data_IF_599605877370
#
_entry.id   IF_599605877370
#
_cell.length_a   1.000
_cell.length_b   1.000
_cell.length_c   1.000
_cell.angle_alpha   90.00
_cell.angle_beta   90.00
_cell.angle_gamma   90.00
#
_symmetry.space_group_name_H-M   'P 1'
#
loop_
_entity.id
_entity.type
_entity.pdbx_description
1 polymer ?
#
# COMPACT_ATOMS: atom_id res chain seq x y z
N UNK A 1 -12.94 -29.71 77.80
CA UNK A 1 -13.97 -28.70 76.69
C UNK A 1 -12.94 -28.00 75.58
N UNK A 2 -12.60 -28.28 75.15
CA UNK A 2 -11.88 -27.73 73.80
C UNK A 2 -11.97 -25.91 73.71
N UNK A 3 -10.72 -25.26 73.13
CA UNK A 3 -11.09 -24.26 72.66
C UNK A 3 -10.68 -24.38 70.68
N UNK A 4 -11.38 -24.25 70.47
CA UNK A 4 -10.89 -23.91 68.85
C UNK A 4 -11.85 -22.70 68.25
N UNK A 5 -10.88 -21.58 68.79
CA UNK A 5 -11.00 -20.59 67.74
C UNK A 5 -10.02 -19.67 68.11
N UNK A 6 -8.60 -20.05 67.24
CA UNK A 6 -7.92 -18.76 66.70
C UNK A 6 -7.13 -18.95 65.35
N UNK A 7 -7.68 -19.38 64.59
CA UNK A 7 -7.04 -19.72 63.14
C UNK A 7 -8.13 -18.97 61.76
N UNK A 8 -8.50 -17.40 61.90
CA UNK A 8 -9.42 -16.98 60.86
C UNK A 8 -8.75 -15.29 60.88
N UNK A 9 -7.39 -15.09 61.24
CA UNK A 9 -7.37 -13.72 61.05
C UNK A 9 -6.26 -13.10 60.55
N UNK A 10 -5.38 -14.32 59.60
CA UNK A 10 -4.50 -13.79 58.77
C UNK A 10 -4.72 -14.03 57.05
N UNK A 11 -5.52 -14.44 56.81
CA UNK A 11 -5.78 -14.07 55.03
C UNK A 11 -6.45 -12.84 54.22
N UNK A 12 -6.38 -11.35 54.93
CA UNK A 12 -6.94 -10.37 54.13
C UNK A 12 -6.22 -9.22 54.48
N UNK A 13 -4.88 -9.36 53.91
CA UNK A 13 -3.72 -7.84 54.09
C UNK A 13 -2.74 -7.64 52.73
N UNK A 14 -3.15 -8.99 51.61
CA UNK A 14 -2.14 -8.85 50.63
C UNK A 14 -3.15 -8.61 49.08
N UNK A 15 -4.16 -7.85 49.25
CA UNK A 15 -4.69 -7.62 48.04
C UNK A 15 -4.66 -5.82 47.48
N UNK A 16 -3.35 -4.58 48.25
CA UNK A 16 -3.97 -3.47 48.10
C UNK A 16 -2.69 -2.93 47.64
N UNK A 17 -1.74 -3.68 47.02
CA UNK A 17 -0.49 -2.86 46.64
C UNK A 17 -0.34 -2.84 44.73
N UNK A 18 -0.90 -2.91 44.44
CA UNK A 18 -1.15 -2.84 42.99
C UNK A 18 -1.58 -1.50 42.27
N UNK A 19 -1.52 -0.08 42.97
CA UNK A 19 -2.09 1.41 42.67
C UNK A 19 -0.66 1.30 42.21
N UNK A 20 -0.22 1.70 41.05
CA UNK A 20 0.63 2.15 40.32
C UNK A 20 0.21 3.66 40.00
N UNK A 21 0.76 4.35 40.96
CA UNK A 21 0.42 5.82 40.89
C UNK A 21 0.73 6.33 39.44
N UNK A 22 0.33 6.24 38.43
CA UNK A 22 0.44 6.38 37.13
C UNK A 22 0.30 7.77 37.01
N UNK A 23 1.02 8.51 37.09
CA UNK A 23 1.75 10.04 37.27
C UNK A 23 0.69 10.75 35.79
N UNK A 24 -0.11 11.56 35.79
CA UNK A 24 -0.84 11.99 34.78
C UNK A 24 -0.24 12.59 33.44
N UNK A 25 0.00 11.53 32.49
CA UNK A 25 0.49 12.07 31.21
C UNK A 25 0.39 13.55 30.81
N UNK A 26 1.46 14.42 30.25
CA UNK A 26 0.98 15.73 30.11
C UNK A 26 1.16 15.70 28.64
N UNK A 27 0.42 15.30 27.88
CA UNK A 27 0.13 15.75 26.19
C UNK A 27 0.85 17.09 26.24
N UNK A 28 1.15 17.41 24.96
CA UNK A 28 1.11 18.45 24.13
C UNK A 28 0.32 19.21 23.52
N UNK A 29 0.35 20.77 23.94
CA UNK A 29 -1.23 20.86 23.28
C UNK A 29 -1.02 21.09 21.67
N UNK A 30 -2.69 20.69 20.92
CA UNK A 30 -2.34 20.46 19.68
C UNK A 30 -2.65 22.11 18.79
N UNK A 31 -2.05 22.17 17.94
CA UNK A 31 -2.64 23.66 17.16
C UNK A 31 -3.64 23.45 17.14
N UNK A 32 -4.39 24.55 16.77
CA UNK A 32 -5.23 25.16 16.78
C UNK A 32 -5.48 26.40 16.76
N UNK A 33 -7.17 26.37 15.21
CA UNK A 33 -7.76 27.93 14.96
C UNK A 33 -9.03 27.92 15.47
N UNK A 34 -9.59 28.89 14.42
CA UNK A 34 -11.25 29.78 14.42
C UNK A 34 -11.68 28.91 13.69
N UNK A 35 -11.52 27.56 12.49
CA UNK A 35 -11.99 27.29 11.58
C UNK A 35 -13.69 26.85 11.48
N UNK A 36 -14.68 27.28 10.95
CA UNK A 36 -15.82 26.84 11.27
C UNK A 36 -16.60 26.04 9.78
N UNK A 37 -16.87 25.69 9.48
CA UNK A 37 -17.67 24.47 8.33
C UNK A 37 -19.25 24.85 8.37
N UNK A 38 -19.89 24.85 7.34
CA UNK A 38 -21.50 24.88 7.41
C UNK A 38 -21.51 23.39 6.64
N UNK A 39 -21.83 22.36 7.14
CA UNK A 39 -22.47 21.26 6.54
C UNK A 39 -23.97 20.90 6.68
N UNK A 40 -24.69 21.26 5.77
CA UNK A 40 -25.99 20.70 5.29
C UNK A 40 -27.02 22.06 6.06
N UNK A 41 -26.20 23.14 5.81
CA UNK A 41 -27.34 24.65 7.16
C UNK A 41 -26.47 25.05 8.52
N UNK A 42 -26.15 23.89 9.10
CA UNK A 42 -25.53 24.20 10.03
C UNK A 42 -24.05 24.65 10.43
N UNK A 43 -23.65 25.29 11.23
CA UNK A 43 -22.31 25.50 11.65
C UNK A 43 -21.32 24.35 12.83
N UNK A 44 -20.72 24.32 11.92
CA UNK A 44 -19.51 22.94 12.71
C UNK A 44 -18.21 23.34 12.81
N UNK A 45 -17.88 23.70 14.29
CA UNK A 45 -16.35 23.98 14.62
C UNK A 45 -15.57 22.98 14.11
N UNK A 46 -14.58 23.11 13.43
CA UNK A 46 -13.45 22.45 13.48
C UNK A 46 -12.00 23.25 14.05
N UNK A 47 -11.94 23.40 15.02
CA UNK A 47 -10.54 24.03 16.16
C UNK A 47 -9.50 23.35 15.41
N UNK A 48 -9.44 21.76 15.26
CA UNK A 48 -7.86 21.08 14.79
C UNK A 48 -7.67 20.38 13.43
N UNK A 49 -8.52 22.00 12.27
CA UNK A 49 -7.98 22.06 11.05
C UNK A 49 -6.77 22.24 10.59
N UNK A 50 -5.71 23.13 11.44
CA UNK A 50 -4.38 22.96 11.17
C UNK A 50 -3.76 21.98 11.14
N UNK A 51 -4.26 20.48 12.10
CA UNK A 51 -3.29 19.60 11.49
C UNK A 51 -3.55 19.04 10.10
N UNK A 52 -4.52 18.98 9.42
CA UNK A 52 -4.78 18.50 8.24
C UNK A 52 -3.41 18.89 7.16
N UNK A 53 -2.76 19.70 7.89
CA UNK A 53 -1.12 19.73 7.00
C UNK A 53 -0.67 19.32 7.92
N UNK A 54 -0.07 18.13 7.49
CA UNK A 54 0.88 17.04 7.83
C UNK A 54 2.34 17.69 7.65
N UNK A 55 2.65 18.96 7.01
CA UNK A 55 4.09 19.43 6.61
C UNK A 55 3.81 20.63 6.84
N UNK A 56 3.21 21.07 7.61
CA UNK A 56 2.92 22.48 8.23
C UNK A 56 4.19 22.72 9.66
N UNK A 57 5.53 23.23 10.13
CA UNK A 57 5.94 23.18 10.72
C UNK A 57 5.36 23.07 12.24
N UNK A 58 4.39 24.11 12.48
CA UNK A 58 3.47 23.62 13.51
C UNK A 58 3.01 21.98 13.93
N UNK A 59 2.63 21.80 13.13
CA UNK A 59 2.00 19.96 13.28
C UNK A 59 3.20 19.32 13.12
N UNK A 60 4.25 18.96 12.71
CA UNK A 60 5.63 18.65 12.50
C UNK A 60 5.98 18.83 14.40
N UNK A 61 6.24 19.78 14.81
CA UNK A 61 6.99 20.52 16.02
C UNK A 61 5.78 19.34 17.07
N UNK A 62 4.57 19.67 16.83
CA UNK A 62 3.44 18.81 17.72
C UNK A 62 3.46 17.47 17.55
N UNK A 63 3.53 16.78 16.60
CA UNK A 63 3.94 15.59 16.29
C UNK A 63 5.34 15.05 16.79
N UNK A 64 6.25 15.59 16.88
CA UNK A 64 8.22 15.31 17.39
C UNK A 64 7.80 15.23 19.18
N UNK A 65 6.95 16.23 19.85
CA UNK A 65 6.52 16.40 21.30
C UNK A 65 5.37 15.28 21.49
N UNK A 66 4.83 15.05 20.67
CA UNK A 66 3.32 13.88 21.65
C UNK A 66 4.58 12.35 21.42
N UNK A 67 5.47 12.13 19.90
CA UNK A 67 6.66 11.22 19.95
C UNK A 67 7.67 10.90 21.49
N UNK A 68 7.63 12.29 22.11
CA UNK A 68 8.73 12.40 23.07
C UNK A 68 8.38 12.04 23.93
N UNK A 69 6.48 12.12 24.07
CA UNK A 69 6.06 12.11 25.42
C UNK A 69 5.77 10.30 25.22
N UNK A 70 5.65 9.74 24.55
CA UNK A 70 5.45 8.49 23.81
C UNK A 70 7.03 7.19 24.18
N UNK A 71 7.39 8.23 23.75
CA UNK A 71 8.58 7.22 24.08
C UNK A 71 9.08 7.02 25.24
N UNK A 72 8.84 8.78 26.31
CA UNK A 72 9.25 8.93 27.46
C UNK A 72 8.43 7.76 28.64
N UNK A 73 7.46 7.97 27.96
CA UNK A 73 6.11 6.50 28.38
C UNK A 73 7.03 4.89 28.39
N UNK A 74 7.26 4.63 27.35
CA UNK A 74 7.71 3.55 26.61
C UNK A 74 9.04 3.10 27.50
N UNK A 75 9.49 3.97 27.14
CA UNK A 75 11.42 3.91 28.08
C UNK A 75 11.01 3.26 29.52
N UNK A 76 9.53 3.27 30.33
CA UNK A 76 10.00 3.04 31.86
C UNK A 76 9.30 1.36 31.79
N UNK A 77 8.91 0.86 30.57
CA UNK A 77 8.70 -0.60 30.53
C UNK A 77 9.57 -1.33 31.18
N UNK A 78 10.07 -2.39 32.20
CA UNK A 78 10.64 -3.01 32.55
C UNK A 78 11.01 -3.99 31.36
N UNK A 79 9.79 -4.62 30.86
CA UNK A 79 10.45 -6.10 30.47
C UNK A 79 10.47 -5.55 28.82
N UNK A 80 10.23 -4.59 28.20
CA UNK A 80 10.40 -4.08 26.67
C UNK A 80 11.50 -4.37 25.87
N UNK A 81 12.88 -4.30 26.52
CA UNK A 81 14.07 -4.53 26.21
C UNK A 81 13.58 -6.19 25.96
N UNK A 82 13.58 -7.14 26.67
CA UNK A 82 12.98 -8.66 26.89
C UNK A 82 12.31 -8.94 25.56
N UNK A 83 11.21 -8.59 25.68
CA UNK A 83 10.00 -8.32 24.53
C UNK A 83 10.73 -8.54 23.33
N UNK A 84 11.67 -7.12 22.92
CA UNK A 84 12.44 -6.62 22.13
C UNK A 84 13.37 -7.81 21.14
N UNK A 85 14.02 -8.30 22.48
CA UNK A 85 15.03 -9.39 22.16
C UNK A 85 14.60 -10.14 21.66
N UNK A 86 13.54 -11.01 21.98
CA UNK A 86 12.66 -12.00 21.89
C UNK A 86 12.15 -11.96 20.83
N UNK A 87 11.84 -10.67 20.07
CA UNK A 87 10.81 -11.06 18.77
C UNK A 87 12.08 -10.97 17.99
N UNK A 88 13.23 -10.13 17.91
CA UNK A 88 14.45 -10.30 17.11
C UNK A 88 14.79 -11.97 17.17
N UNK A 89 14.91 -12.36 18.23
CA UNK A 89 15.55 -14.00 17.49
C UNK A 89 14.20 -15.07 16.73
N UNK A 90 13.17 -14.68 17.18
CA UNK A 90 11.74 -15.12 16.82
C UNK A 90 11.61 -14.77 15.61
N UNK A 91 12.13 -13.57 14.46
CA UNK A 91 11.56 -13.21 13.48
C UNK A 91 13.21 -13.47 12.72
N UNK A 92 14.76 -13.79 13.42
CA UNK A 92 15.95 -14.09 12.77
C UNK A 92 15.69 -15.54 12.13
N UNK A 93 15.34 -15.49 10.92
CA UNK A 93 15.30 -16.70 10.49
C UNK A 93 15.28 -15.92 8.94
N UNK A 94 15.86 -16.83 7.93
CA UNK A 94 14.96 -17.09 6.56
C UNK A 94 14.18 -16.93 5.90
N UNK A 95 12.66 -16.26 5.38
CA UNK A 95 11.65 -15.75 5.07
C UNK A 95 11.61 -16.27 3.13
N UNK A 96 11.33 -16.89 2.66
CA UNK A 96 11.90 -17.01 1.49
C UNK A 96 9.89 -17.57 0.35
N UNK A 97 9.89 -16.60 -0.05
CA UNK A 97 8.28 -16.58 -0.81
C UNK A 97 8.28 -17.54 -2.11
N UNK A 98 7.27 -18.14 -2.78
CA UNK A 98 7.19 -19.29 -3.92
C UNK A 98 7.84 -18.44 -5.01
N UNK A 99 8.81 -19.21 -5.51
CA UNK A 99 9.45 -18.80 -6.50
C UNK A 99 8.62 -18.62 -7.76
N UNK A 100 8.29 -17.49 -8.64
CA UNK A 100 6.93 -17.40 -9.75
C UNK A 100 8.00 -17.06 -11.11
N UNK A 101 7.76 -17.99 -12.07
CA UNK A 101 8.61 -17.68 -13.48
C UNK A 101 7.90 -16.68 -14.33
N UNK A 102 8.76 -15.80 -14.62
CA UNK A 102 8.20 -14.37 -15.15
C UNK A 102 8.39 -14.60 -16.90
N UNK A 103 8.37 -13.32 -17.40
CA UNK A 103 8.42 -13.39 -18.99
C UNK A 103 9.35 -13.43 -19.73
N UNK A 104 10.43 -13.21 -19.02
CA UNK A 104 11.68 -13.44 -19.65
C UNK A 104 12.35 -15.04 -18.99
N UNK A 105 11.53 -15.83 -18.86
CA UNK A 105 11.87 -17.14 -18.54
C UNK A 105 12.54 -17.46 -17.42
N UNK A 106 12.94 -16.35 -16.45
CA UNK A 106 13.74 -16.58 -15.14
C UNK A 106 12.67 -16.75 -13.96
N UNK A 107 12.84 -17.52 -12.70
CA UNK A 107 12.08 -17.47 -11.69
C UNK A 107 12.49 -16.42 -10.93
N UNK A 108 11.45 -15.70 -10.08
CA UNK A 108 11.47 -14.43 -9.14
C UNK A 108 10.74 -14.56 -8.10
N UNK A 109 11.38 -14.88 -6.60
CA UNK A 109 11.27 -15.24 -5.71
C UNK A 109 11.70 -13.73 -4.51
N UNK A 110 10.85 -13.31 -3.55
CA UNK A 110 11.29 -12.60 -2.45
C UNK A 110 11.93 -13.18 -1.18
N UNK A 111 13.29 -12.55 -0.68
CA UNK A 111 13.72 -13.64 0.14
C UNK A 111 14.20 -12.23 1.69
N UNK A 112 13.63 -12.37 2.45
CA UNK A 112 14.14 -11.71 3.69
C UNK A 112 15.23 -12.46 4.54
N UNK A 113 16.47 -12.02 5.25
CA UNK A 113 17.15 -12.84 5.99
C UNK A 113 16.74 -12.96 7.38
N UNK A 114 15.54 -12.49 8.03
CA UNK A 114 14.59 -12.30 8.87
C UNK A 114 15.01 -11.12 9.89
N UNK A 115 15.77 -10.15 9.42
CA UNK A 115 16.28 -8.77 9.40
C UNK A 115 15.83 -7.63 9.05
N UNK A 116 16.42 -7.89 7.35
CA UNK A 116 15.96 -6.26 7.14
C UNK A 116 14.37 -5.68 7.08
N UNK A 117 14.46 -4.91 6.82
CA UNK A 117 13.35 -3.95 6.56
C UNK A 117 12.15 -4.64 5.44
N UNK A 118 12.75 -4.82 4.26
CA UNK A 118 11.94 -5.20 3.21
C UNK A 118 12.96 -6.72 2.97
N UNK A 119 11.82 -7.65 1.99
CA UNK A 119 12.38 -8.56 1.66
C UNK A 119 12.95 -7.89 -0.30
N UNK A 120 14.15 -8.97 -0.56
CA UNK A 120 15.16 -8.65 -1.21
C UNK A 120 14.35 -9.50 -2.60
N UNK A 121 14.33 -8.93 -3.40
CA UNK A 121 13.38 -9.74 -4.77
C UNK A 121 14.85 -10.44 -6.02
N UNK A 122 15.09 -11.67 -5.68
CA UNK A 122 15.96 -12.62 -6.22
C UNK A 122 15.11 -13.04 -7.66
N UNK A 123 16.35 -13.33 -8.59
CA UNK A 123 15.90 -13.78 -9.78
C UNK A 123 17.34 -15.02 -10.08
N UNK A 124 16.30 -16.28 -10.48
CA UNK A 124 16.91 -17.70 -11.10
C UNK A 124 16.68 -18.08 -12.02
N UNK A 125 17.76 -18.94 -12.88
CA UNK A 125 16.86 -20.03 -13.75
C UNK A 125 16.73 -21.12 -13.70
N UNK A 126 17.32 -21.72 -12.55
CA UNK A 126 16.38 -22.43 -11.56
C UNK A 126 15.98 -22.43 -10.37
N UNK A 127 14.93 -22.73 -10.26
CA UNK A 127 14.32 -22.34 -8.63
C UNK A 127 14.77 -23.24 -7.19
N UNK A 128 15.09 -24.89 -7.88
CA UNK A 128 15.99 -25.60 -7.05
C UNK A 128 17.33 -25.18 -6.79
N UNK A 129 17.74 -24.11 -7.21
CA UNK A 129 19.49 -24.07 -7.21
C UNK A 129 19.73 -22.72 -6.20
N UNK A 130 20.54 -23.44 -5.74
CA UNK A 130 21.37 -21.86 -4.74
C UNK A 130 21.90 -20.44 -5.57
N UNK A 131 21.85 -21.10 -7.10
CA UNK A 131 22.40 -19.88 -7.45
C UNK A 131 20.92 -19.01 -7.63
N UNK A 132 21.80 -17.30 -7.29
CA UNK A 132 20.57 -16.75 -7.93
C UNK A 132 21.10 -15.32 -7.94
N UNK A 133 20.94 -14.71 -8.36
CA UNK A 133 20.89 -13.07 -8.42
C UNK A 133 20.23 -11.93 -7.58
N UNK A 134 20.56 -11.05 -7.17
CA UNK A 134 19.71 -9.96 -6.46
C UNK A 134 19.33 -9.22 -7.68
N UNK A 135 17.83 -9.05 -7.61
CA UNK A 135 16.91 -8.09 -8.71
C UNK A 135 17.02 -7.02 -8.29
N UNK A 136 16.29 -6.35 -7.57
CA UNK A 136 16.00 -5.41 -6.91
C UNK A 136 16.46 -5.59 -5.20
N UNK A 137 16.47 -4.75 -4.67
CA UNK A 137 16.87 -4.86 -3.05
C UNK A 137 16.04 -3.52 -2.68
N UNK A 138 14.96 -3.33 -2.04
CA UNK A 138 13.89 -2.47 -1.80
C UNK A 138 14.31 -1.67 -0.56
N UNK A 139 15.42 -2.12 -0.19
CA UNK A 139 16.01 -1.39 1.12
C UNK A 139 17.15 -0.45 0.80
N UNK A 140 17.21 -0.29 -0.61
CA UNK A 140 18.44 1.16 -1.09
C UNK A 140 17.80 2.06 -1.87
N UNK A 141 16.29 1.52 -1.89
CA UNK A 141 15.26 2.55 -2.21
C UNK A 141 15.06 4.04 -1.44
N UNK A 142 15.38 4.17 -0.18
CA UNK A 142 15.69 5.42 0.62
C UNK A 142 16.36 5.18 1.84
N UNK A 143 17.52 5.97 2.12
CA UNK A 143 18.08 6.07 3.50
C UNK A 143 17.40 5.50 4.49
N UNK A 144 16.42 5.84 4.71
CA UNK A 144 15.53 6.24 6.11
C UNK A 144 14.57 5.13 5.96
N UNK A 145 14.88 3.84 4.99
CA UNK A 145 13.82 2.98 5.12
C UNK A 145 12.26 3.21 4.90
N UNK A 146 11.62 4.21 4.55
CA UNK A 146 10.52 4.57 4.41
C UNK A 146 10.24 4.69 3.11
N UNK A 147 10.33 4.61 2.11
CA UNK A 147 10.39 3.73 0.85
C UNK A 147 10.23 2.06 0.48
N UNK A 148 8.65 1.47 0.21
CA UNK A 148 8.10 0.52 0.12
C UNK A 148 8.16 -0.34 -0.83
N UNK A 149 8.58 -1.31 -1.77
CA UNK A 149 7.97 -2.00 -3.04
C UNK A 149 6.82 -2.20 -2.69
N UNK A 150 5.67 -1.87 -3.94
CA UNK A 150 4.67 -2.11 -3.30
C UNK A 150 3.94 -3.18 -4.54
N UNK A 151 4.44 -3.53 -5.60
CA UNK A 151 4.51 -4.20 -7.02
C UNK A 151 5.37 -4.29 -7.74
N UNK A 152 5.46 -5.22 -8.63
CA UNK A 152 6.35 -6.11 -9.68
C UNK A 152 5.81 -6.28 -10.79
N UNK A 153 5.79 -6.40 -11.99
CA UNK A 153 5.77 -6.70 -13.65
C UNK A 153 6.27 -6.67 -14.30
N UNK A 154 6.41 -7.87 -15.47
CA UNK A 154 6.94 -7.68 -16.36
C UNK A 154 6.11 -7.47 -17.90
N UNK A 155 6.58 -6.88 -18.44
CA UNK A 155 6.46 -6.70 -20.11
C UNK A 155 6.29 -8.16 -20.70
N UNK A 156 5.27 -8.20 -21.53
CA UNK A 156 4.72 -9.82 -22.12
C UNK A 156 6.20 -10.25 -23.23
N UNK A 157 6.75 -9.78 -23.23
CA UNK A 157 8.49 -10.23 -23.47
C UNK A 157 9.03 -10.21 -23.05
N UNK A 158 9.03 -10.11 -21.79
CA UNK A 158 9.87 -9.89 -20.77
C UNK A 158 11.44 -8.84 -20.87
N UNK A 159 11.09 -7.92 -21.57
CA UNK A 159 12.32 -7.29 -21.89
C UNK A 159 12.41 -5.83 -20.70
N UNK A 160 11.00 -5.56 -20.29
CA UNK A 160 10.93 -4.49 -19.39
C UNK A 160 10.69 -4.77 -17.91
N UNK A 161 10.69 -4.35 -16.85
CA UNK A 161 10.17 -4.50 -15.18
C UNK A 161 9.55 -3.29 -15.04
N UNK A 162 8.41 -3.29 -14.95
CA UNK A 162 7.94 -2.07 -13.79
C UNK A 162 7.81 -2.84 -12.60
N UNK A 163 8.15 -1.35 -11.59
CA UNK A 163 7.69 -1.75 -10.14
C UNK A 163 7.60 -0.40 -9.40
N UNK A 164 6.21 -0.77 -8.44
CA UNK A 164 5.76 0.28 -7.59
C UNK A 164 6.42 0.47 -6.12
N UNK A 165 6.50 1.76 -6.00
CA UNK A 165 6.96 2.07 -4.56
C UNK A 165 5.54 3.41 -3.88
N UNK A 166 5.67 2.85 -2.61
CA UNK A 166 5.25 4.08 -1.46
C UNK A 166 6.06 4.50 -0.41
N UNK A 167 5.89 5.68 -0.45
CA UNK A 167 6.54 6.57 0.56
C UNK A 167 6.02 7.13 1.24
N UNK A 168 6.49 6.55 2.96
CA UNK A 168 5.99 6.98 4.18
C UNK A 168 4.74 6.33 4.58
N UNK A 169 4.24 5.18 3.81
CA UNK A 169 3.17 4.57 3.83
C UNK A 169 2.12 5.38 3.17
N UNK A 170 2.15 5.93 2.22
CA UNK A 170 1.27 6.78 1.81
C UNK A 170 0.55 5.33 0.44
N UNK A 171 -0.85 5.68 0.60
CA UNK A 171 -2.00 4.85 -0.58
C UNK A 171 -1.48 5.62 -2.50
N UNK A 172 -0.72 6.93 -2.06
CA UNK A 172 -0.03 7.28 -3.41
C UNK A 172 1.45 6.36 -3.66
N UNK A 173 1.07 6.26 -5.13
CA UNK A 173 1.90 5.32 -5.68
C UNK A 173 3.09 6.12 -6.73
N UNK A 174 4.16 5.51 -6.55
CA UNK A 174 5.08 5.72 -8.16
C UNK A 174 5.56 4.59 -8.55
N UNK A 175 5.38 4.62 -10.29
CA UNK A 175 5.94 3.60 -11.01
C UNK A 175 7.00 3.84 -11.63
N UNK A 176 8.28 3.04 -11.65
CA UNK A 176 8.78 3.58 -12.15
C UNK A 176 9.40 2.07 -13.16
N UNK A 177 10.33 1.96 -14.48
CA UNK A 177 10.54 1.40 -15.41
C UNK A 177 11.71 0.84 -15.67
N UNK A 178 12.40 -0.58 -15.56
CA UNK A 178 13.58 -0.87 -15.81
C UNK A 178 14.04 -1.93 -16.98
N UNK A 179 14.87 -1.78 -17.52
CA UNK A 179 15.32 -3.03 -18.53
C UNK A 179 15.54 -4.61 -17.72
N UNK A 180 14.88 -5.37 -18.27
CA UNK A 180 14.90 -6.38 -17.16
C UNK A 180 16.64 -7.23 -17.01
N UNK A 181 16.98 -7.09 -18.01
CA UNK A 181 17.92 -7.62 -18.19
C UNK A 181 19.16 -7.49 -17.83
N UNK A 182 19.29 -5.95 -17.61
CA UNK A 182 20.44 -5.00 -17.60
C UNK A 182 20.43 -4.15 -16.06
N UNK A 183 19.00 -4.53 -15.81
CA UNK A 183 18.50 -3.85 -14.55
C UNK A 183 18.47 -1.84 -14.80
N UNK A 184 18.90 -1.46 -15.48
CA UNK A 184 18.98 -0.34 -16.08
C UNK A 184 17.71 0.83 -15.47
N UNK A 185 17.83 1.40 -15.15
CA UNK A 185 16.27 2.22 -15.06
C UNK A 185 15.88 3.02 -16.06
N UNK A 186 15.14 3.28 -16.55
CA UNK A 186 14.67 3.79 -17.62
C UNK A 186 13.69 5.28 -17.18
N UNK A 187 13.80 6.86 -18.19
CA UNK A 187 13.09 7.92 -17.84
C UNK A 187 12.05 7.54 -17.48
N UNK A 188 10.65 6.53 -17.39
CA UNK A 188 9.75 6.52 -17.63
C UNK A 188 9.21 6.24 -16.25
N UNK A 189 8.44 7.51 -15.46
CA UNK A 189 8.65 7.40 -14.11
C UNK A 189 7.04 8.07 -13.91
N UNK A 190 6.08 7.49 -13.43
CA UNK A 190 4.55 8.02 -13.54
C UNK A 190 4.40 8.01 -11.68
N UNK A 191 4.06 9.13 -11.68
CA UNK A 191 3.36 9.49 -10.28
C UNK A 191 2.21 9.62 -10.18
N UNK A 192 1.72 9.74 -8.71
CA UNK A 192 0.10 9.83 -8.59
C UNK A 192 -0.69 8.65 -9.27
N UNK A 193 -0.17 7.54 -9.18
CA UNK A 193 -1.01 6.27 -9.17
C UNK A 193 -1.65 5.94 -7.93
N UNK A 194 -2.66 5.51 -7.96
CA UNK A 194 -3.50 5.37 -6.61
C UNK A 194 -3.73 3.65 -6.84
N UNK A 195 -4.02 2.74 -6.09
CA UNK A 195 -4.79 1.60 -6.35
C UNK A 195 -4.22 0.37 -7.81
N UNK A 196 -3.32 0.92 -7.92
CA UNK A 196 -2.45 0.34 -9.31
C UNK A 196 -1.14 -0.25 -9.55
N UNK A 197 -0.95 -0.86 -10.04
CA UNK A 197 0.41 -1.37 -11.07
C UNK A 197 0.26 -1.04 -12.18
N UNK A 198 1.22 -2.04 -13.03
CA UNK A 198 1.30 -1.92 -14.27
C UNK A 198 1.15 -2.44 -15.02
N UNK A 199 0.08 -2.35 -15.71
CA UNK A 199 -0.87 -3.76 -17.18
C UNK A 199 -0.23 -4.15 -18.11
N UNK A 200 0.79 -4.40 -18.52
CA UNK A 200 1.11 -4.46 -19.84
C UNK A 200 0.51 -4.74 -21.36
N UNK A 201 0.69 -4.17 -22.23
CA UNK A 201 -0.16 -4.61 -23.61
C UNK A 201 0.95 -3.82 -24.44
N UNK A 202 1.30 -4.34 -25.50
CA UNK A 202 1.87 -3.93 -26.36
C UNK A 202 3.39 -3.46 -25.99
N UNK A 203 3.38 -1.99 -26.57
CA UNK A 203 4.45 -1.36 -25.95
C UNK A 203 4.64 -0.40 -24.82
N UNK A 204 3.81 -0.65 -24.42
CA UNK A 204 3.36 0.06 -22.89
C UNK A 204 2.71 -0.65 -21.46
N UNK A 205 2.14 0.13 -20.61
CA UNK A 205 1.16 -0.10 -19.81
C UNK A 205 -0.30 0.62 -19.62
N UNK A 206 -1.05 0.09 -18.63
CA UNK A 206 -2.21 0.52 -18.14
C UNK A 206 -2.24 1.09 -16.38
N UNK A 207 -2.18 2.04 -16.26
CA UNK A 207 -2.39 2.19 -15.07
C UNK A 207 -3.23 3.08 -14.69
N UNK A 208 -3.85 3.07 -12.99
CA UNK A 208 -5.02 3.56 -13.08
C UNK A 208 -4.50 4.93 -11.77
N UNK A 209 -4.92 6.46 -12.14
CA UNK A 209 -5.16 7.54 -11.00
C UNK A 209 -6.31 7.90 -11.14
N UNK A 210 -5.77 8.94 -9.58
CA UNK A 210 -6.80 10.03 -9.57
C UNK A 210 -6.53 11.10 -9.97
N UNK A 211 -7.35 12.39 -10.60
CA UNK A 211 -6.75 13.59 -10.77
C UNK A 211 -5.54 14.04 -9.89
N UNK A 212 -4.44 14.64 -9.94
CA UNK A 212 -3.62 15.38 -8.97
C UNK A 212 -3.82 15.92 -8.20
N UNK A 213 -3.77 16.05 -6.77
CA UNK A 213 -4.15 16.45 -5.76
C UNK A 213 -3.94 18.15 -5.74
N UNK A 214 -4.25 19.07 -5.19
CA UNK A 214 -3.71 20.17 -4.82
C UNK A 214 -2.59 20.25 -3.80
N UNK A 215 -1.61 21.28 -4.09
CA UNK A 215 -0.40 20.91 -3.21
C UNK A 215 -0.93 21.32 -1.83
N UNK A 216 -0.40 20.48 -0.80
CA UNK A 216 -0.56 20.66 0.97
C UNK A 216 -2.49 19.85 0.79
N UNK A 217 -2.54 18.96 0.17
CA UNK A 217 -3.79 18.29 0.00
C UNK A 217 -3.60 16.77 -0.29
N UNK A 218 -2.71 16.48 -0.06
CA UNK A 218 -2.61 14.93 -0.78
C UNK A 218 -3.30 13.56 0.11
N UNK A 219 -3.50 14.12 1.45
CA UNK A 219 -4.33 12.92 2.77
C UNK A 219 -5.50 13.64 2.19
N UNK A 220 -5.95 14.46 2.34
CA UNK A 220 -7.22 15.47 2.51
C UNK A 220 -8.13 15.44 2.17
N UNK A 221 -7.83 15.23 0.16
CA UNK A 221 -8.62 15.28 -0.27
C UNK A 221 -9.64 13.98 -0.63
N UNK A 222 -10.78 14.13 -1.21
CA UNK A 222 -11.45 13.32 -1.57
C UNK A 222 -10.76 12.16 -2.48
N UNK A 223 -11.09 10.94 -2.70
CA UNK A 223 -10.53 10.31 -3.98
C UNK A 223 -11.35 10.00 -4.64
N UNK A 224 -12.00 11.03 -5.33
CA UNK A 224 -13.16 10.98 -6.72
C UNK A 224 -12.51 11.04 -8.19
N UNK A 225 -13.17 10.38 -9.24
CA UNK A 225 -12.62 10.26 -10.76
C UNK A 225 -11.40 9.57 -11.04
N UNK A 226 -11.65 8.18 -10.17
CA UNK A 226 -10.99 7.75 -10.58
C UNK A 226 -10.31 7.01 -12.13
N UNK A 227 -9.45 7.18 -12.94
CA UNK A 227 -8.91 7.00 -14.26
C UNK A 227 -8.06 5.90 -14.82
N UNK A 228 -8.34 5.30 -15.85
CA UNK A 228 -7.38 4.46 -16.43
C UNK A 228 -6.71 5.18 -17.13
N UNK A 229 -5.27 5.33 -17.72
CA UNK A 229 -4.30 5.93 -18.55
C UNK A 229 -3.24 4.54 -18.98
N UNK A 230 -2.66 5.35 -20.50
CA UNK A 230 -2.22 4.24 -20.95
C UNK A 230 -1.12 4.69 -21.20
N UNK A 231 0.32 4.47 -20.42
CA UNK A 231 1.61 4.77 -20.60
C UNK A 231 2.59 4.22 -21.81
N UNK A 232 3.08 5.19 -22.58
CA UNK A 232 3.89 4.18 -23.77
C UNK A 232 5.20 4.49 -23.43
N UNK A 233 6.25 3.30 -23.25
CA UNK A 233 7.84 3.49 -22.86
C UNK A 233 8.22 4.55 -23.95
N UNK A 234 9.31 5.39 -22.93
CA UNK A 234 10.01 6.31 -23.58
C UNK A 234 9.18 7.28 -23.59
N UNK A 235 7.69 7.81 -23.29
CA UNK A 235 7.24 9.06 -23.40
C UNK A 235 7.10 9.35 -22.00
N UNK A 236 6.86 10.58 -21.76
CA UNK A 236 6.74 11.57 -20.77
C UNK A 236 5.54 11.10 -20.35
N UNK A 237 5.13 10.65 -19.10
CA UNK A 237 3.48 11.00 -18.17
C UNK A 237 2.78 12.02 -18.63
N UNK A 238 3.25 13.07 -18.77
CA UNK A 238 2.59 14.41 -19.60
C UNK A 238 1.59 13.52 -20.69
N UNK A 239 2.04 12.76 -21.73
CA UNK A 239 1.31 12.44 -22.89
C UNK A 239 0.74 11.29 -22.72
N UNK A 240 0.16 10.62 -21.57
CA UNK A 240 -0.58 9.62 -21.26
C UNK A 240 -2.07 9.58 -22.14
N UNK A 241 -2.05 8.62 -22.45
CA UNK A 241 -3.58 8.53 -23.21
C UNK A 241 -4.49 7.82 -21.93
N UNK A 242 -5.61 9.04 -21.68
CA UNK A 242 -6.91 8.90 -21.24
C UNK A 242 -7.54 8.01 -21.56
N UNK A 243 -7.56 6.46 -20.99
CA UNK A 243 -8.08 5.13 -21.98
C UNK A 243 -9.82 5.00 -21.25
N UNK A 244 -10.15 5.09 -19.62
CA UNK A 244 -11.58 4.95 -19.37
C UNK A 244 -11.39 5.99 -18.08
N UNK A 245 -12.54 6.22 -17.93
CA UNK A 245 -13.24 7.42 -17.31
C UNK A 245 -14.81 6.91 -16.81
N UNK A 246 -15.36 7.46 -15.18
CA UNK A 246 -16.89 7.13 -15.25
C UNK A 246 -16.92 8.74 -14.59
N UNK A 247 -16.87 9.59 -15.60
CA UNK A 247 -17.96 10.87 -14.26
C UNK A 247 -19.50 11.29 -13.77
N UNK A 248 -19.85 10.11 -14.24
CA UNK A 248 -21.44 9.76 -13.42
C UNK A 248 -20.90 9.35 -12.45
N UNK A 249 -20.42 8.68 -12.05
CA UNK A 249 -20.44 7.87 -10.89
C UNK A 249 -18.50 7.79 -10.04
N UNK A 250 -18.46 9.72 -9.38
CA UNK A 250 -16.87 9.63 -9.31
C UNK A 250 -16.24 8.81 -8.11
N UNK A 251 -17.12 8.18 -7.53
CA UNK A 251 -16.72 7.32 -6.15
C UNK A 251 -16.38 6.20 -6.47
N UNK A 252 -16.37 5.87 -8.25
CA UNK A 252 -16.16 4.17 -8.62
C UNK A 252 -14.57 4.74 -8.64
N UNK A 253 -14.10 3.57 -8.20
CA UNK A 253 -12.82 2.60 -9.09
C UNK A 253 -12.26 1.85 -9.81
N UNK A 254 -11.58 2.09 -11.05
CA UNK A 254 -11.00 0.88 -11.45
C UNK A 254 -10.28 0.39 -11.96
N UNK A 255 -9.74 -0.53 -12.42
CA UNK A 255 -8.85 -1.91 -12.37
C UNK A 255 -8.68 -1.74 -14.02
N UNK A 256 -7.74 -1.64 -14.56
CA UNK A 256 -7.21 -2.68 -16.01
C UNK A 256 -6.21 -3.39 -15.87
N UNK A 257 -7.06 -4.60 -16.24
CA UNK A 257 -6.58 -5.99 -16.68
C UNK A 257 -6.56 -6.06 -18.73
N UNK A 258 -5.23 -7.27 -18.85
CA UNK A 258 -5.37 -7.59 -19.70
C UNK A 258 -4.91 -9.21 -20.13
N UNK A 259 -5.69 -9.52 -20.77
CA UNK A 259 -6.13 -11.20 -20.57
C UNK A 259 -6.02 -11.71 -21.97
N UNK A 260 -5.32 -13.00 -22.40
CA UNK A 260 -5.55 -13.59 -23.69
C UNK A 260 -4.15 -13.90 -24.45
N UNK A 261 -3.87 -14.75 -25.17
CA UNK A 261 -2.90 -14.44 -26.04
C UNK A 261 -2.81 -13.63 -26.94
N UNK A 262 -4.19 -13.14 -27.73
CA UNK A 262 -4.37 -11.94 -28.41
C UNK A 262 -5.09 -11.14 -27.50
N UNK A 263 -4.32 -10.07 -26.67
CA UNK A 263 -4.48 -9.50 -25.92
C UNK A 263 -6.03 -8.68 -25.97
N UNK A 264 -6.70 -8.67 -24.90
CA UNK A 264 -7.77 -7.80 -24.77
C UNK A 264 -7.86 -6.90 -23.84
N UNK A 265 -8.32 -6.34 -23.44
CA UNK A 265 -8.33 -5.13 -22.17
C UNK A 265 -9.91 -5.45 -21.43
N UNK A 266 -9.62 -5.57 -20.36
CA UNK A 266 -10.80 -5.33 -19.30
C UNK A 266 -10.39 -4.44 -18.62
N UNK A 267 -11.73 -3.62 -17.83
CA UNK A 267 -12.16 -3.03 -16.75
C UNK A 267 -12.97 -3.40 -16.06
N UNK A 268 -12.26 -3.74 -14.67
CA UNK A 268 -12.95 -3.92 -13.06
C UNK A 268 -13.42 -2.59 -12.69
N UNK A 269 -14.96 -2.19 -12.76
CA UNK A 269 -15.63 -0.83 -12.03
C UNK A 269 -16.23 -1.14 -10.83
N UNK A 270 -15.74 -0.89 -9.89
CA UNK A 270 -15.75 -1.19 -8.27
C UNK A 270 -16.72 0.18 -7.98
N UNK A 271 -17.44 0.14 -7.53
CA UNK A 271 -18.40 1.23 -6.46
C UNK A 271 -17.82 1.56 -4.76
N UNK A 272 -18.73 1.47 -4.10
CA UNK A 272 -19.38 1.67 -2.49
C UNK A 272 -19.42 0.26 -2.19
N UNK A 273 -19.86 -0.68 -2.82
CA UNK A 273 -20.73 -1.92 -2.43
C UNK A 273 -19.46 -2.96 -2.61
N UNK A 274 -20.08 -4.18 -2.52
CA UNK A 274 -18.88 -5.85 -2.87
C UNK A 274 -18.11 -6.19 -3.67
N UNK A 275 -19.21 -5.90 -4.45
CA UNK A 275 -19.19 -6.43 -6.38
C UNK A 275 -18.41 -5.39 -7.14
N UNK A 276 -18.40 -5.80 -8.68
CA UNK A 276 -17.86 -5.01 -9.30
C UNK A 276 -18.75 -5.40 -10.46
N UNK A 277 -18.27 -4.25 -11.47
CA UNK A 277 -19.29 -4.51 -13.44
C UNK A 277 -17.64 -4.68 -13.81
N UNK A 278 -17.58 -5.38 -15.00
CA UNK A 278 -16.62 -5.60 -15.89
C UNK A 278 -16.47 -5.38 -17.21
N UNK A 279 -16.21 -4.58 -17.85
CA UNK A 279 -16.43 -4.03 -19.21
C UNK A 279 -15.08 -4.90 -20.11
N UNK A 280 -15.45 -4.78 -21.22
CA UNK A 280 -14.62 -5.57 -22.39
C UNK A 280 -14.02 -3.78 -23.41
N UNK A 281 -12.74 -3.94 -23.86
CA UNK A 281 -12.68 -2.57 -24.74
C UNK A 281 -12.96 -3.87 -25.97
N UNK A 282 -13.93 -2.76 -26.92
CA UNK A 282 -13.82 -3.53 -28.23
C UNK A 282 -14.04 -2.58 -29.04
N UNK A 283 -13.86 -2.82 -30.76
CA UNK A 283 -13.52 -1.55 -31.50
C UNK A 283 -15.12 -0.76 -31.42
N UNK A 284 -16.07 -0.72 -30.77
CA UNK A 284 -16.82 0.04 -31.08
C UNK A 284 -17.25 0.82 -29.48
N UNK A 285 -16.11 0.53 -28.58
CA UNK A 285 -16.09 1.49 -27.48
C UNK A 285 -16.27 0.32 -26.15
N UNK A 286 -16.97 0.07 -25.35
CA UNK A 286 -16.75 -0.77 -24.09
C UNK A 286 -17.71 -1.28 -24.10
N UNK A 287 -18.04 -2.54 -23.83
CA UNK A 287 -18.95 -3.44 -23.44
C UNK A 287 -19.25 -4.05 -22.59
N UNK A 288 -20.16 -3.92 -21.90
CA UNK A 288 -20.27 -5.12 -20.17
C UNK A 288 -20.26 -6.57 -20.67
N UNK A 289 -19.40 -6.83 -19.92
CA UNK A 289 -19.32 -8.62 -19.52
C UNK A 289 -20.31 -8.90 -18.66
N UNK A 290 -19.95 -8.19 -17.32
CA UNK A 290 -20.62 -8.45 -16.38
C UNK A 290 -21.12 -7.14 -15.72
N UNK A 291 -22.47 -7.10 -15.20
CA UNK A 291 -23.18 -5.73 -14.88
C UNK A 291 -22.80 -5.63 -13.75
N UNK A 292 -22.76 -4.70 -12.98
CA UNK A 292 -22.49 -4.45 -11.66
C UNK A 292 -23.33 -5.65 -10.84
N UNK A 293 -22.92 -5.63 -9.43
CA UNK A 293 -23.89 -7.54 -8.49
C UNK A 293 -22.74 -7.18 -7.45
N UNK A 294 -23.14 -7.95 -6.60
CA UNK A 294 -23.34 -8.12 -5.27
C UNK A 294 -21.79 -8.93 -4.77
N UNK A 295 -20.79 -9.23 -5.96
CA UNK A 295 -19.90 -10.24 -6.23
C UNK A 295 -18.92 -9.49 -7.26
N UNK A 296 -17.63 -10.17 -6.77
CA UNK A 296 -16.26 -9.43 -7.32
C UNK A 296 -16.44 -10.77 -8.81
N UNK A 297 -16.02 -10.24 -9.59
CA UNK A 297 -15.64 -10.99 -10.76
C UNK A 297 -14.90 -10.25 -11.50
N UNK A 298 -13.56 -11.19 -11.27
CA UNK A 298 -12.06 -11.26 -12.52
C UNK A 298 -12.37 -11.93 -13.56
N UNK A 299 -11.38 -11.65 -14.67
CA UNK A 299 -11.18 -12.13 -15.66
C UNK A 299 -9.71 -12.99 -15.53
N UNK A 300 -9.89 -14.35 -15.70
CA UNK A 300 -8.81 -15.88 -15.28
C UNK A 300 -7.96 -15.40 -16.50
N UNK A 301 -8.72 -15.51 -17.85
CA UNK A 301 -8.04 -15.80 -19.16
C UNK A 301 -8.88 -15.33 -20.28
N UNK A 302 -8.84 -15.24 -21.54
CA UNK A 302 -9.52 -15.30 -23.08
C UNK A 302 -8.17 -16.55 -23.89
N UNK A 303 -9.64 -17.73 -24.17
CA UNK A 303 -9.03 -18.61 -24.65
C UNK A 303 -9.76 -18.75 -26.43
N UNK A 304 -9.02 -19.03 -27.04
CA UNK A 304 -10.17 -19.43 -28.20
C UNK A 304 -11.25 -18.43 -28.45
N UNK A 305 -11.38 -17.22 -28.01
CA UNK A 305 -12.52 -15.91 -28.13
C UNK A 305 -13.50 -16.10 -27.02
N UNK A 306 -12.64 -16.99 -25.70
CA UNK A 306 -13.94 -17.11 -24.86
C UNK A 306 -13.78 -16.96 -23.60
N UNK A 307 -14.60 -16.19 -22.88
CA UNK A 307 -13.56 -15.69 -21.70
C UNK A 307 -14.06 -15.66 -20.49
N UNK A 308 -12.61 -16.80 -19.77
CA UNK A 308 -13.48 -17.35 -18.57
C UNK A 308 -13.10 -16.45 -17.21
N UNK A 309 -14.26 -15.90 -16.44
CA UNK A 309 -14.36 -15.55 -15.37
C UNK A 309 -14.08 -16.17 -13.73
N UNK A 310 -13.80 -15.82 -12.93
CA UNK A 310 -13.85 -15.71 -11.55
C UNK A 310 -15.00 -15.43 -11.16
#
# INVERSE_FOLDING_TARGET
MKPIQILATAMLTCTMAGCHNSGKINYPEAPQDGTVDTIFGMKVSDIYRPLENDTAPATLAWVEAENKVTQDYLSQIPFRKAIAERLTHLNNYVKRGVPSRENDGKYYYSENDGLKNQAVIYRTDDPLSSEREEFLDPNSLSDDGTVALTGLSQSKDGKYTAYTISRSGSDWTEIYVMDTATKQLLPDHIEWAKFSGAEWDGDGFYYSAYPRPEEGKEFSNANENHQIYYHKIGTPQSDDTLVFSDPANPLHFHGAQVAGKNPVMFVSVGGQGVGNALKMRSNGGWVTVAPDQDYETSVIDVIDGKIYLL
#
